data_IF_578657342042
#
_entry.id   IF_578657342042
#
_cell.length_a   1.000
_cell.length_b   1.000
_cell.length_c   1.000
_cell.angle_alpha   90.00
_cell.angle_beta   90.00
_cell.angle_gamma   90.00
#
_symmetry.space_group_name_H-M   'P 1'
#
loop_
_entity.id
_entity.type
_entity.pdbx_description
1 polymer ?
#
# COMPACT_ATOMS: atom_id res chain seq x y z
N UNK A 1 1.95 -13.72 -8.58
CA UNK A 1 1.98 -12.95 -7.48
C UNK A 1 2.10 -13.90 -6.08
N UNK A 2 3.33 -15.10 -6.59
CA UNK A 2 3.44 -16.24 -5.10
C UNK A 2 4.05 -15.62 -3.72
N UNK A 3 5.08 -13.98 -4.12
CA UNK A 3 5.48 -13.44 -3.63
C UNK A 3 4.85 -12.83 -2.47
N UNK A 4 3.61 -12.45 -2.42
CA UNK A 4 2.36 -11.54 -1.63
C UNK A 4 1.89 -12.54 -1.66
N UNK A 5 1.54 -13.87 -1.82
CA UNK A 5 0.77 -15.11 -1.37
C UNK A 5 1.45 -16.18 -0.35
N UNK A 6 3.08 -15.83 -0.26
CA UNK A 6 3.31 -16.59 0.49
C UNK A 6 4.04 -15.67 1.69
N UNK A 7 4.18 -14.01 1.55
CA UNK A 7 3.99 -13.56 2.50
C UNK A 7 2.48 -13.41 3.65
N UNK A 8 1.08 -12.80 2.95
CA UNK A 8 0.22 -12.98 3.59
C UNK A 8 -0.15 -14.76 4.41
N UNK A 9 0.31 -15.49 3.72
CA UNK A 9 0.27 -16.82 4.81
C UNK A 9 1.27 -16.94 5.57
N UNK A 10 2.72 -16.04 6.14
CA UNK A 10 3.24 -15.74 6.81
C UNK A 10 4.62 -16.52 6.88
N UNK A 11 4.67 -17.41 5.41
CA UNK A 11 5.69 -18.04 5.04
C UNK A 11 7.14 -17.24 4.80
N UNK A 12 6.93 -15.84 4.25
CA UNK A 12 7.83 -15.06 4.49
C UNK A 12 8.02 -13.75 5.56
N UNK A 13 8.86 -13.61 5.86
CA UNK A 13 8.94 -12.39 6.81
C UNK A 13 8.52 -10.75 6.03
N UNK A 14 9.17 -10.92 5.03
CA UNK A 14 9.16 -9.65 4.79
C UNK A 14 8.60 -9.88 2.76
N UNK A 15 7.73 -9.18 2.67
CA UNK A 15 7.38 -9.42 1.05
C UNK A 15 8.30 -8.21 0.37
N UNK A 16 8.81 -9.03 -0.52
CA UNK A 16 9.64 -8.68 -2.00
C UNK A 16 9.41 -8.97 -3.55
N UNK A 17 9.16 -8.20 -4.15
CA UNK A 17 8.81 -8.47 -5.39
C UNK A 17 9.69 -7.10 -6.33
N UNK A 18 10.50 -7.65 -7.42
CA UNK A 18 10.98 -6.93 -8.16
C UNK A 18 10.56 -7.20 -9.91
N UNK A 19 9.97 -6.04 -9.91
CA UNK A 19 8.58 -6.09 -11.49
C UNK A 19 9.35 -4.75 -12.46
N UNK A 20 8.52 -5.03 -13.38
CA UNK A 20 8.38 -3.97 -14.53
C UNK A 20 7.42 -3.28 -14.73
N UNK A 21 7.02 -2.07 -15.15
CA UNK A 21 6.06 -1.85 -15.43
C UNK A 21 5.72 -0.97 -17.21
N UNK A 22 4.87 -1.39 -17.53
CA UNK A 22 5.21 -0.90 -19.40
C UNK A 22 4.38 0.39 -19.26
N UNK A 23 4.95 1.76 -19.32
CA UNK A 23 4.94 2.96 -19.63
C UNK A 23 3.81 3.46 -20.88
N UNK A 24 2.59 4.09 -20.77
CA UNK A 24 2.25 4.85 -22.06
C UNK A 24 2.79 4.91 -23.49
N UNK A 25 4.13 5.48 -23.40
CA UNK A 25 5.23 5.21 -24.14
C UNK A 25 5.31 4.07 -24.52
N UNK A 26 5.39 3.06 -24.12
CA UNK A 26 5.38 1.21 -24.42
C UNK A 26 6.97 0.92 -23.93
N UNK A 27 7.77 1.58 -23.10
CA UNK A 27 8.79 1.43 -22.31
C UNK A 27 8.80 0.33 -21.25
N UNK A 28 9.61 0.18 -20.90
CA UNK A 28 9.68 -0.72 -19.43
C UNK A 28 10.58 0.07 -18.59
N UNK A 29 10.15 0.19 -17.50
CA UNK A 29 11.03 0.56 -15.89
C UNK A 29 10.34 -0.49 -14.97
N UNK A 30 11.96 -0.66 -14.30
CA UNK A 30 12.42 -1.88 -13.45
C UNK A 30 11.78 -0.68 -11.67
N UNK A 31 10.83 -1.20 -11.07
CA UNK A 31 10.05 -1.21 -9.85
C UNK A 31 10.78 -2.42 -8.93
N UNK A 32 11.27 -1.76 -7.35
CA UNK A 32 11.91 -2.60 -6.33
C UNK A 32 10.01 -2.56 -5.59
N UNK A 33 9.94 -3.24 -5.36
CA UNK A 33 9.00 -3.47 -4.29
C UNK A 33 9.15 -3.84 -2.52
N UNK A 34 9.05 -3.37 -1.94
CA UNK A 34 9.27 -4.26 -0.39
C UNK A 34 8.38 -3.48 0.48
N UNK A 35 7.80 -4.51 1.38
CA UNK A 35 6.75 -4.36 2.27
C UNK A 35 7.13 -5.15 3.68
N UNK A 36 6.48 -4.15 4.39
CA UNK A 36 6.31 -5.29 5.91
C UNK A 36 4.70 -4.91 6.40
N UNK A 37 4.43 -6.01 7.40
CA UNK A 37 3.21 -6.02 7.98
C UNK A 37 2.88 -4.59 8.76
N UNK A 38 2.36 -4.15 9.38
CA UNK A 38 2.02 -3.19 10.31
C UNK A 38 1.18 -3.61 11.76
N UNK A 39 0.08 -4.41 11.27
CA UNK A 39 -0.96 -4.36 11.94
C UNK A 39 -1.55 -6.44 11.66
N UNK A 40 -1.99 -6.98 13.04
CA UNK A 40 -2.49 -8.37 13.11
C UNK A 40 -4.05 -7.85 13.28
N UNK A 41 -4.47 -8.76 13.28
CA UNK A 41 -6.26 -9.16 13.92
C UNK A 41 -6.06 -10.16 14.73
N UNK A 42 -7.19 -10.09 15.55
CA UNK A 42 -7.52 -10.99 16.78
C UNK A 42 -6.77 -12.20 16.24
N UNK A 43 -7.47 -12.58 14.94
CA UNK A 43 -6.74 -14.01 14.59
C UNK A 43 -5.16 -14.13 13.75
N UNK A 44 -4.24 -13.37 14.13
CA UNK A 44 -3.59 -13.34 13.94
C UNK A 44 -3.09 -12.96 12.40
N UNK A 45 -3.77 -12.80 11.37
CA UNK A 45 -4.00 -12.51 9.80
C UNK A 45 -3.44 -11.22 9.61
N UNK A 46 -2.61 -10.89 8.68
CA UNK A 46 -2.31 -9.03 8.85
C UNK A 46 -3.51 -8.60 8.01
N UNK A 47 -3.33 -7.81 8.35
CA UNK A 47 -4.58 -6.76 8.67
C UNK A 47 -4.21 -5.17 8.05
N UNK A 48 -2.89 -5.05 8.01
CA UNK A 48 -2.23 -3.72 7.02
C UNK A 48 -1.05 -4.27 6.80
N UNK A 49 -0.31 -3.75 5.41
CA UNK A 49 0.97 -3.48 5.10
C UNK A 49 1.73 -2.40 4.94
N UNK A 50 2.51 -2.01 4.87
CA UNK A 50 2.98 -0.94 4.66
C UNK A 50 4.28 -1.24 3.88
N UNK A 51 4.36 -0.80 2.12
CA UNK A 51 5.45 -0.75 1.50
C UNK A 51 6.03 0.31 0.67
N UNK A 52 7.24 0.01 0.12
CA UNK A 52 7.74 1.22 -0.26
C UNK A 52 8.18 0.73 -2.07
N UNK A 53 7.56 0.99 -3.46
CA UNK A 53 8.00 1.22 -4.19
C UNK A 53 8.44 2.77 -4.93
N UNK A 54 9.94 1.82 -5.58
CA UNK A 54 11.01 2.51 -5.83
C UNK A 54 11.07 2.23 -6.77
N UNK A 55 11.44 3.45 -8.16
CA UNK A 55 11.32 3.35 -9.50
C UNK A 55 13.04 3.20 -10.25
N UNK A 56 13.27 2.11 -10.36
CA UNK A 56 14.55 2.09 -10.62
C UNK A 56 15.38 2.32 -12.13
N UNK A 57 14.40 2.99 -13.14
CA UNK A 57 14.25 3.84 -14.21
C UNK A 57 14.60 2.14 -15.48
N UNK A 58 15.27 2.47 -16.19
CA UNK A 58 15.48 1.64 -17.59
C UNK A 58 16.89 0.84 -17.50
N UNK A 59 17.37 1.12 -16.62
CA UNK A 59 18.78 0.33 -16.20
C UNK A 59 18.62 -0.40 -15.01
N UNK A 60 19.11 -1.75 -14.37
CA UNK A 60 20.02 -2.40 -13.83
C UNK A 60 21.18 -2.33 -13.53
N UNK A 61 21.76 -1.03 -13.78
CA UNK A 61 23.36 -1.16 -13.68
C UNK A 61 23.81 -0.85 -11.83
N UNK A 62 23.67 -1.36 -10.95
CA UNK A 62 24.82 -1.12 -10.42
C UNK A 62 24.71 -2.11 -8.77
N UNK A 63 25.27 -2.88 -8.43
CA UNK A 63 25.00 -3.79 -6.94
C UNK A 63 24.85 -2.85 -6.02
N UNK A 64 25.81 -1.99 -6.16
CA UNK A 64 25.82 -0.02 -4.72
C UNK A 64 24.33 0.21 -4.43
N UNK A 65 23.32 0.37 -5.09
CA UNK A 65 22.35 0.94 -4.82
C UNK A 65 21.34 0.09 -4.29
N UNK A 66 21.30 -1.21 -3.94
CA UNK A 66 20.29 -1.94 -3.23
C UNK A 66 20.52 -1.54 -1.43
N UNK A 67 21.90 -1.48 -0.80
CA UNK A 67 22.00 -1.17 0.24
C UNK A 67 21.44 0.02 0.79
N UNK A 68 21.72 1.19 -0.20
CA UNK A 68 21.17 1.94 0.43
C UNK A 68 19.33 1.96 0.63
N UNK A 69 18.80 1.64 0.02
CA UNK A 69 17.41 1.54 -0.46
C UNK A 69 17.10 1.03 0.62
N UNK A 70 17.77 -0.70 1.36
CA UNK A 70 17.09 -0.95 2.31
C UNK A 70 17.22 -0.29 3.86
N UNK A 71 18.29 0.93 3.80
CA UNK A 71 18.06 1.16 5.01
C UNK A 71 16.76 2.57 4.83
N UNK A 72 16.79 3.00 4.02
CA UNK A 72 15.36 3.41 4.13
C UNK A 72 14.19 3.27 4.22
N UNK A 73 13.86 1.98 3.84
CA UNK A 73 12.74 0.80 3.93
C UNK A 73 12.22 1.06 5.37
N UNK A 74 13.69 0.76 5.66
CA UNK A 74 13.35 0.17 7.46
C UNK A 74 13.28 1.52 8.57
N UNK A 75 13.52 2.92 7.67
CA UNK A 75 12.74 3.64 8.57
C UNK A 75 11.68 4.47 8.62
N UNK A 76 11.13 4.64 6.89
CA UNK A 76 9.78 4.49 6.70
C UNK A 76 8.87 4.07 7.25
N UNK A 77 9.04 2.58 7.27
CA UNK A 77 7.72 1.65 8.22
C UNK A 77 7.44 1.86 9.79
N UNK A 78 7.78 3.12 10.19
CA UNK A 78 7.31 3.54 11.47
C UNK A 78 6.48 4.13 11.42
N UNK A 79 5.26 3.28 11.35
CA UNK A 79 3.89 3.74 12.17
C UNK A 79 3.50 5.03 12.52
N UNK A 80 3.10 5.45 11.23
CA UNK A 80 1.95 6.43 11.33
C UNK A 80 0.46 5.83 10.60
N UNK A 81 -0.62 6.19 11.26
CA UNK A 81 -1.81 6.14 10.97
C UNK A 81 -2.74 7.13 9.95
N UNK A 82 -2.08 6.43 8.73
CA UNK A 82 -2.70 7.27 7.70
C UNK A 82 -4.14 7.08 7.03
N UNK A 83 -4.55 8.83 6.91
CA UNK A 83 -5.68 8.59 6.47
C UNK A 83 -6.22 8.31 5.73
N UNK A 84 -7.13 6.86 5.25
CA UNK A 84 -7.45 6.09 4.37
C UNK A 84 -8.62 6.68 3.44
N UNK A 85 -8.76 6.92 1.79
CA UNK A 85 -9.91 7.49 0.87
C UNK A 85 -9.99 5.99 0.40
N UNK A 86 -11.67 6.05 0.36
CA UNK A 86 -12.33 5.38 -0.45
C UNK A 86 -12.29 5.68 -2.09
N UNK A 87 -11.55 4.90 -2.87
CA UNK A 87 -11.66 5.13 -4.17
C UNK A 87 -12.96 5.43 -5.02
N UNK A 88 -13.99 4.67 -4.56
CA UNK A 88 -15.23 4.33 -4.87
C UNK A 88 -16.25 5.41 -4.68
N UNK A 89 -16.09 6.13 -3.28
CA UNK A 89 -16.80 7.04 -2.81
C UNK A 89 -16.04 7.99 -2.28
N UNK A 90 -15.18 8.21 -1.98
CA UNK A 90 -14.56 9.36 -1.65
C UNK A 90 -14.09 9.31 0.17
N UNK A 91 -15.07 8.64 0.90
CA UNK A 91 -15.08 8.69 2.12
C UNK A 91 -13.58 8.25 3.05
N UNK A 92 -13.60 9.07 3.62
CA UNK A 92 -11.96 9.23 4.44
C UNK A 92 -12.22 7.47 5.58
N UNK A 93 -11.04 7.27 6.07
CA UNK A 93 -11.25 6.71 7.01
C UNK A 93 -10.14 7.06 8.08
N UNK A 94 -11.33 7.85 9.25
CA UNK A 94 -10.24 8.63 10.34
C UNK A 94 -9.65 8.00 11.90
N UNK A 95 -8.81 8.71 12.01
CA UNK A 95 -8.21 7.94 13.58
C UNK A 95 -8.93 7.53 14.02
N UNK A 96 -9.97 7.69 14.38
CA UNK A 96 -11.15 7.20 15.17
C UNK A 96 -11.87 5.66 14.93
N UNK A 97 -11.76 5.40 13.96
CA UNK A 97 -11.81 3.77 13.06
C UNK A 97 -13.36 4.48 12.56
N UNK A 98 -13.62 5.03 11.85
CA UNK A 98 -14.82 5.38 11.18
C UNK A 98 -14.54 6.51 10.15
N UNK A 99 -15.61 5.63 8.92
CA UNK A 99 -15.66 6.30 7.24
C UNK A 99 -16.33 7.55 7.67
N UNK A 100 -16.21 8.11 7.42
CA UNK A 100 -16.82 9.61 7.23
C UNK A 100 -16.16 10.23 5.46
N UNK A 101 -17.73 10.86 4.77
CA UNK A 101 -17.65 11.95 3.72
C UNK A 101 -16.99 13.26 4.31
N UNK A 102 -15.78 13.27 3.60
CA UNK A 102 -14.78 14.77 3.72
C UNK A 102 -15.37 16.11 2.97
N UNK A 103 -15.49 16.87 2.99
CA UNK A 103 -15.99 17.97 1.91
C UNK A 103 -14.79 18.17 1.63
N UNK A 104 -14.83 18.57 -0.16
CA UNK A 104 -13.65 18.60 -0.74
C UNK A 104 -13.13 19.89 -0.28
N UNK A 105 -13.28 21.69 0.65
CA UNK A 105 -12.86 22.26 0.82
C UNK A 105 -12.26 21.78 2.74
N UNK A 106 -12.23 20.38 2.96
CA UNK A 106 -11.77 20.21 4.30
C UNK A 106 -10.61 19.59 3.31
N UNK A 107 -9.78 18.87 2.40
CA UNK A 107 -9.09 18.09 1.91
C UNK A 107 -8.14 19.62 1.58
N UNK A 108 -8.84 20.47 0.74
CA UNK A 108 -8.32 21.69 0.54
C UNK A 108 -7.24 22.59 1.42
N UNK A 109 -7.75 22.41 2.98
CA UNK A 109 -7.13 22.76 3.99
C UNK A 109 -6.27 22.21 4.30
N UNK A 110 -5.65 20.58 4.04
CA UNK A 110 -4.53 20.05 4.26
C UNK A 110 -3.73 19.73 3.03
N UNK A 111 -3.08 20.29 2.09
CA UNK A 111 -3.03 20.22 1.28
C UNK A 111 -1.26 19.31 1.24
N UNK A 112 -0.64 19.23 2.20
CA UNK A 112 0.13 18.23 2.63
C UNK A 112 -0.08 16.85 3.05
N UNK A 113 -1.49 16.59 3.51
CA UNK A 113 -1.58 15.07 3.99
C UNK A 113 -1.55 14.12 3.47
N UNK A 114 -0.98 13.19 3.22
CA UNK A 114 -0.56 12.12 2.54
C UNK A 114 -1.89 10.71 2.51
N UNK A 115 -2.63 11.10 1.98
CA UNK A 115 -3.65 9.88 1.40
C UNK A 115 -3.72 8.61 1.21
N UNK A 116 -3.76 7.76 1.89
CA UNK A 116 -3.74 6.63 1.11
C UNK A 116 -5.17 5.82 0.74
N UNK A 117 -5.45 4.80 -0.25
CA UNK A 117 -6.23 4.76 -0.95
C UNK A 117 -6.76 3.28 -0.22
N UNK A 118 -8.08 2.62 -0.17
CA UNK A 118 -8.57 1.82 -0.22
C UNK A 118 -10.31 1.61 -0.65
N UNK A 119 -10.86 0.44 -0.16
CA UNK A 119 -12.66 0.68 -0.74
C UNK A 119 -13.00 0.25 0.89
N UNK A 120 -14.00 1.26 1.45
CA UNK A 120 -14.74 1.11 2.44
C UNK A 120 -15.94 -0.64 2.34
N UNK A 121 -15.96 -0.43 3.35
CA UNK A 121 -17.10 -1.63 3.78
C UNK A 121 -18.14 -1.39 2.59
N UNK A 122 -19.20 -0.37 2.38
CA UNK A 122 -20.06 0.07 1.60
C UNK A 122 -19.61 -0.75 0.42
N UNK A 123 -18.63 -0.33 -0.15
CA UNK A 123 -18.69 -0.09 -1.09
C UNK A 123 -17.85 -1.17 -1.94
N UNK A 124 -17.36 -2.23 -1.10
CA UNK A 124 -16.49 -3.55 -1.13
C UNK A 124 -17.46 -4.62 -1.17
N UNK A 125 -18.81 -4.27 -0.43
CA UNK A 125 -19.97 -5.05 -0.47
C UNK A 125 -20.91 -4.83 -1.66
N UNK A 126 -20.73 -3.47 -2.48
CA UNK A 126 -21.92 -3.42 -3.52
C UNK A 126 -20.67 -3.84 -5.16
N UNK A 127 -19.37 -3.59 -5.03
CA UNK A 127 -18.40 -3.99 -5.51
C UNK A 127 -18.14 -5.31 -5.87
N UNK A 128 -17.94 -6.00 -4.96
CA UNK A 128 -17.37 -7.21 -4.74
C UNK A 128 -17.49 -8.12 -3.72
N UNK A 129 -19.33 -8.25 -3.65
CA UNK A 129 -19.91 -8.98 -2.54
C UNK A 129 -19.28 -10.45 -1.89
N UNK A 130 -18.55 -11.00 -3.00
CA UNK A 130 -18.04 -12.38 -3.13
C UNK A 130 -17.08 -12.24 -2.07
N UNK A 131 -16.16 -11.31 -2.58
CA UNK A 131 -14.97 -10.68 -1.98
C UNK A 131 -15.00 -9.85 -0.39
N UNK A 132 -16.14 -9.34 0.15
CA UNK A 132 -16.85 -8.61 1.03
C UNK A 132 -16.50 -8.87 2.52
N UNK A 133 -16.33 -10.76 2.81
CA UNK A 133 -16.41 -10.98 4.30
C UNK A 133 -14.99 -11.90 4.53
N UNK A 134 -14.25 -11.45 3.59
CA UNK A 134 -12.81 -11.86 3.11
C UNK A 134 -12.05 -11.00 3.45
N UNK A 135 -12.62 -9.68 3.37
CA UNK A 135 -11.23 -8.26 3.41
C UNK A 135 -11.62 -7.80 4.91
#
# INVERSE_FOLDING_TARGET
>A
MDAMEKYLRGDASLYRIDYRIRDVYGEYHWYMDRGVWQTRDAAGRISSMLGVVIDLGSYIANDAFIPAIRKLVHAAVQGTDTPRLCVQCGSLHTSSGQWALVEEEVLEQFPQVVVSHTICPSCIRKLYPELADHV
#
